data_IF_782812908391
#
_entry.id   IF_782812908391
#
_cell.length_a   1.000
_cell.length_b   1.000
_cell.length_c   1.000
_cell.angle_alpha   90.00
_cell.angle_beta   90.00
_cell.angle_gamma   90.00
#
_symmetry.space_group_name_H-M   'P 1'
#
loop_
_entity.id
_entity.type
_entity.pdbx_description
1 polymer ?
#
# COMPACT_ATOMS: atom_id res chain seq x y z
N UNK A 1 0.43 -0.20 7.57
CA UNK A 1 -0.14 -1.47 8.06
C UNK A 1 -0.64 -2.16 7.06
N UNK A 2 -0.32 -2.99 6.98
CA UNK A 2 -0.84 -3.72 5.67
C UNK A 2 -2.58 -4.61 5.77
N UNK A 3 -2.98 -4.78 4.77
CA UNK A 3 -4.54 -4.63 5.50
C UNK A 3 -4.74 -6.32 5.68
N UNK A 4 -4.14 -7.18 5.77
CA UNK A 4 -4.15 -8.77 6.44
C UNK A 4 -3.85 -8.37 8.18
N UNK A 5 -2.90 -7.42 8.28
CA UNK A 5 -2.54 -6.91 9.47
C UNK A 5 -4.03 -5.99 10.08
N UNK A 6 -4.35 -5.39 9.61
CA UNK A 6 -5.65 -4.41 9.75
C UNK A 6 -7.40 -5.82 10.16
N UNK A 7 -6.88 -6.88 9.53
CA UNK A 7 -8.20 -7.90 9.31
C UNK A 7 -7.57 -9.19 10.48
N UNK A 8 -6.50 -8.40 11.06
CA UNK A 8 -5.93 -10.16 11.84
C UNK A 8 -6.24 -11.34 11.08
N UNK A 9 -5.43 -11.51 9.85
CA UNK A 9 -5.51 -12.59 9.14
C UNK A 9 -4.34 -13.02 9.27
N UNK A 10 -4.15 -14.71 9.22
CA UNK A 10 -2.46 -14.62 9.16
C UNK A 10 -2.25 -14.96 8.09
N UNK A 11 -0.86 -14.81 8.15
CA UNK A 11 0.18 -13.74 7.10
C UNK A 11 1.25 -13.86 6.81
N UNK A 12 2.03 -14.32 5.91
CA UNK A 12 3.35 -14.47 5.98
C UNK A 12 3.80 -12.81 5.98
N UNK A 13 5.16 -12.56 7.05
CA UNK A 13 5.64 -11.17 7.07
C UNK A 13 6.00 -10.85 5.93
N UNK A 14 6.51 -11.78 5.14
CA UNK A 14 7.57 -10.91 3.61
C UNK A 14 6.35 -10.45 3.05
N UNK A 15 5.14 -10.62 3.03
CA UNK A 15 3.92 -9.99 2.05
C UNK A 15 3.78 -8.66 2.74
N UNK A 16 3.54 -8.52 4.15
CA UNK A 16 3.65 -7.54 5.31
C UNK A 16 4.53 -6.10 4.66
N UNK A 17 5.94 -6.83 4.33
CA UNK A 17 7.24 -6.09 4.28
C UNK A 17 7.20 -5.54 3.11
N UNK A 18 6.54 -5.88 1.82
CA UNK A 18 6.61 -5.93 0.52
C UNK A 18 5.49 -4.73 0.59
N UNK A 19 4.64 -4.58 1.16
CA UNK A 19 3.50 -3.26 1.17
C UNK A 19 4.20 -2.56 1.67
N UNK A 20 4.99 -2.55 2.99
CA UNK A 20 5.28 -1.09 3.66
C UNK A 20 6.54 -0.67 2.60
N UNK A 21 7.06 -1.42 1.94
CA UNK A 21 8.28 -0.73 1.27
C UNK A 21 7.17 0.14 -0.08
N UNK A 22 5.99 -0.41 -0.74
CA UNK A 22 4.88 0.00 -1.47
C UNK A 22 4.42 1.23 -0.82
N UNK A 23 4.04 1.78 0.40
CA UNK A 23 4.13 2.78 1.17
C UNK A 23 4.78 4.01 1.19
N UNK A 24 6.16 3.07 1.84
CA UNK A 24 7.47 3.94 1.52
C UNK A 24 7.42 4.78 0.21
N UNK A 25 8.02 3.51 -1.03
CA UNK A 25 8.06 4.32 -2.28
C UNK A 25 7.12 4.91 -2.91
N UNK A 26 5.93 4.82 -2.77
CA UNK A 26 4.97 5.74 -2.87
C UNK A 26 4.72 7.23 -1.76
N UNK A 27 5.48 7.47 -0.58
CA UNK A 27 5.61 9.16 0.23
C UNK A 27 6.98 9.01 -0.11
N UNK A 28 7.96 8.48 -0.76
CA UNK A 28 9.10 9.20 -1.22
C UNK A 28 8.94 10.11 -2.53
N UNK A 29 7.88 9.61 -4.05
CA UNK A 29 7.54 10.05 -5.28
C UNK A 29 6.76 11.22 -4.67
N UNK A 30 5.63 10.85 -3.60
CA UNK A 30 4.41 11.95 -3.59
C UNK A 30 4.30 12.88 -2.28
N UNK A 31 5.44 13.11 -1.24
CA UNK A 31 5.47 13.58 0.35
C UNK A 31 4.51 13.21 0.95
N UNK A 32 3.27 12.46 0.50
CA UNK A 32 2.35 12.07 1.19
C UNK A 32 2.21 10.55 1.26
N UNK A 33 1.32 10.30 2.38
CA UNK A 33 0.84 8.89 2.43
C UNK A 33 -0.48 8.37 1.33
N UNK A 34 -0.58 7.45 1.31
CA UNK A 34 -1.51 6.74 0.07
C UNK A 34 -2.96 6.76 0.68
N UNK A 35 -2.63 6.74 2.31
CA UNK A 35 -3.97 6.32 2.92
C UNK A 35 -3.94 7.03 4.03
N UNK A 36 -4.64 8.44 4.68
CA UNK A 36 -4.97 9.07 5.47
C UNK A 36 -6.53 9.20 6.15
N UNK A 37 -6.99 9.16 7.13
CA UNK A 37 -8.05 9.82 7.56
C UNK A 37 -8.03 10.38 9.33
N UNK A 38 -9.23 10.64 9.90
CA UNK A 38 -9.05 11.35 10.91
C UNK A 38 -9.16 10.24 12.07
N UNK A 39 -10.03 8.82 11.99
CA UNK A 39 -10.05 7.83 12.46
C UNK A 39 -9.02 6.85 12.19
N UNK A 40 -8.60 6.02 13.49
CA UNK A 40 -8.53 5.02 13.44
C UNK A 40 -8.98 4.22 12.44
N UNK A 41 -10.89 3.80 12.72
CA UNK A 41 -11.91 3.40 12.01
C UNK A 41 -11.36 3.76 10.14
N UNK A 42 -11.26 4.47 10.44
CA UNK A 42 -11.86 5.03 8.73
C UNK A 42 -10.67 5.17 8.08
N UNK A 43 -9.11 5.10 8.46
CA UNK A 43 -7.89 4.73 8.14
C UNK A 43 -7.62 3.21 7.67
N UNK A 44 -8.29 2.00 8.89
CA UNK A 44 -8.62 0.64 8.93
C UNK A 44 -9.06 0.51 7.80
N UNK A 45 -10.66 1.35 6.93
CA UNK A 45 -11.77 1.15 6.56
C UNK A 45 -10.97 1.53 5.27
N UNK A 46 -10.02 2.75 4.80
CA UNK A 46 -9.14 2.87 3.30
C UNK A 46 -8.14 1.76 3.16
N UNK A 47 -7.61 1.70 4.38
CA UNK A 47 -6.54 0.03 4.05
C UNK A 47 -6.64 -1.40 3.50
N UNK A 48 -7.81 -1.34 4.08
CA UNK A 48 -8.71 -2.54 3.35
C UNK A 48 -9.35 -2.65 2.12
N UNK A 49 -9.88 -1.29 1.55
CA UNK A 49 -10.08 -0.62 0.51
C UNK A 49 -9.23 -1.31 -0.75
N UNK A 50 -8.12 -0.32 -0.50
CA UNK A 50 -6.32 -0.61 -0.87
C UNK A 50 -6.90 0.95 -2.18
N UNK A 51 -7.80 1.84 -1.96
CA UNK A 51 -7.96 2.43 -3.05
C UNK A 51 -7.36 3.97 -2.47
N UNK A 52 -6.24 4.74 -3.37
CA UNK A 52 -5.17 5.74 -3.27
C UNK A 52 -5.06 6.51 -4.56
N UNK A 53 -5.17 7.62 -4.57
CA UNK A 53 -5.09 8.74 -5.42
C UNK A 53 -3.19 9.32 -5.52
N UNK A 54 -2.87 9.52 -6.70
CA UNK A 54 -1.47 10.25 -6.86
C UNK A 54 -1.92 11.44 -6.72
N UNK A 55 -1.00 12.45 -6.07
CA UNK A 55 -0.97 14.13 -5.98
C UNK A 55 0.04 14.36 -7.26
N UNK A 56 0.73 14.18 -7.60
CA UNK A 56 1.83 14.17 -7.97
C UNK A 56 1.71 13.16 -9.58
N UNK A 57 1.69 13.56 -10.72
CA UNK A 57 1.25 12.94 -12.06
C UNK A 57 2.64 13.23 -12.89
N UNK A 58 3.69 13.53 -12.26
CA UNK A 58 4.91 14.03 -13.02
C UNK A 58 5.78 12.55 -12.72
N UNK A 59 5.49 11.65 -12.13
CA UNK A 59 5.65 10.30 -11.59
C UNK A 59 5.65 9.41 -13.17
N UNK A 60 7.03 8.49 -13.34
CA UNK A 60 6.89 7.48 -14.36
C UNK A 60 5.93 6.40 -14.22
N UNK A 61 5.71 5.83 -15.69
CA UNK A 61 4.74 4.73 -15.65
C UNK A 61 5.00 3.71 -14.83
N UNK A 62 5.93 3.53 -15.38
CA UNK A 62 6.99 2.65 -14.10
C UNK A 62 6.70 2.50 -12.88
N UNK A 63 7.05 3.79 -11.87
CA UNK A 63 6.88 3.71 -10.73
C UNK A 63 5.18 4.02 -10.25
N UNK A 64 4.60 4.17 -11.03
CA UNK A 64 3.45 3.99 -11.03
C UNK A 64 2.79 2.24 -10.88
N UNK A 65 2.96 2.18 -11.73
CA UNK A 65 3.14 0.44 -11.63
C UNK A 65 3.75 -0.43 -10.60
N UNK A 66 4.57 0.14 -10.75
CA UNK A 66 5.65 -0.95 -9.00
C UNK A 66 4.30 -0.18 -8.03
N UNK A 67 4.31 1.06 -7.83
CA UNK A 67 3.27 0.99 -6.58
C UNK A 67 1.94 0.16 -6.61
N UNK A 68 1.39 0.32 -7.82
CA UNK A 68 0.21 -0.69 -7.86
C UNK A 68 0.76 -2.19 -7.54
N UNK A 69 1.32 -2.80 -8.21
CA UNK A 69 2.02 -3.98 -7.88
C UNK A 69 1.98 -4.33 -6.22
N UNK A 70 3.04 -3.36 -5.00
CA UNK A 70 2.85 -3.52 -3.91
C UNK A 70 2.21 -3.34 -3.35
N UNK A 71 1.23 -2.46 -3.86
CA UNK A 71 -0.17 -1.71 -2.88
C UNK A 71 -1.13 -2.99 -2.98
N UNK A 72 -1.06 -4.09 -3.57
CA UNK A 72 -2.14 -5.03 -3.46
C UNK A 72 -3.13 -5.30 -2.25
N UNK A 73 -4.27 -4.96 -2.39
CA UNK A 73 -4.95 -5.93 -1.22
C UNK A 73 -4.54 -7.00 -0.72
N UNK A 74 -4.99 -8.03 -1.93
CA UNK A 74 -4.67 -9.48 -2.03
C UNK A 74 -3.67 -9.64 -1.89
N UNK A 75 -3.14 -9.97 -0.66
CA UNK A 75 -1.50 -10.40 -0.53
C UNK A 75 -0.68 -11.50 -1.11
N UNK A 76 -1.75 -12.66 -2.16
CA UNK A 76 -1.24 -13.36 -2.97
C UNK A 76 -0.66 -12.64 -4.27
N UNK A 77 -1.31 -11.96 -4.33
CA UNK A 77 -1.17 -10.84 -5.78
C UNK A 77 -0.44 -9.97 -5.57
N UNK A 78 0.10 -9.60 -4.57
CA UNK A 78 1.10 -8.43 -4.34
C UNK A 78 2.34 -8.99 -4.68
N UNK A 79 3.28 -8.09 -5.32
CA UNK A 79 4.21 -8.08 -5.91
C UNK A 79 5.52 -8.92 -4.37
N UNK A 80 6.73 -9.82 -4.84
CA UNK A 80 7.25 -10.76 -3.85
C UNK A 80 8.80 -10.47 -4.32
N UNK A 81 9.31 -10.83 -3.21
CA UNK A 81 11.14 -11.01 -3.45
C UNK A 81 11.14 -12.74 -3.88
N UNK A 82 11.92 -12.70 -5.06
CA UNK A 82 12.26 -14.63 -5.01
C UNK A 82 13.00 -15.27 -4.38
#
# INVERSE_FOLDING_TARGET
>A
MAPEIVSKVDHCPVYTDMWSLGILFYVMLQGNYPFRAKSETDLFEKIKRGNFEYIHNDISKESKKLIESLLKVNHLERLTIH
#
